data_IF_234767464557
#
_entry.id   IF_234767464557
#
_cell.length_a   1.000
_cell.length_b   1.000
_cell.length_c   1.000
_cell.angle_alpha   90.00
_cell.angle_beta   90.00
_cell.angle_gamma   90.00
#
_symmetry.space_group_name_H-M   'P 1'
#
loop_
_entity.id
_entity.type
_entity.pdbx_description
1 polymer ?
#
# COMPACT_ATOMS: atom_id res chain seq x y z
N UNK A 1 -11.17 -20.36 7.87
CA UNK A 1 -11.09 -18.77 7.30
C UNK A 1 -10.25 -18.30 7.20
N UNK A 2 -9.05 -18.15 7.27
CA UNK A 2 -8.12 -17.00 7.66
C UNK A 2 -8.93 -15.84 7.81
N UNK A 3 -8.99 -15.22 8.87
CA UNK A 3 -9.52 -13.65 8.84
C UNK A 3 -8.88 -12.48 8.73
N UNK A 4 -9.07 -12.33 7.42
CA UNK A 4 -8.08 -10.99 6.90
C UNK A 4 -8.27 -9.60 7.99
N UNK A 5 -7.49 -9.19 8.40
CA UNK A 5 -7.57 -7.99 9.02
C UNK A 5 -7.85 -6.48 7.69
N UNK A 6 -8.67 -5.87 7.08
CA UNK A 6 -8.55 -4.85 6.98
C UNK A 6 -7.85 -3.58 7.87
N UNK A 7 -7.18 -2.53 7.18
CA UNK A 7 -7.12 -1.72 8.10
C UNK A 7 -6.26 -0.42 7.39
N UNK A 8 -6.04 0.77 7.97
CA UNK A 8 -5.50 1.81 7.00
C UNK A 8 -4.33 1.67 6.65
N UNK A 9 -3.59 2.17 5.54
CA UNK A 9 -1.93 2.05 5.43
C UNK A 9 -1.57 3.45 6.42
N UNK A 10 -0.22 3.20 6.71
CA UNK A 10 0.47 3.91 7.91
C UNK A 10 1.33 4.60 7.05
N UNK A 11 1.89 6.36 7.64
CA UNK A 11 2.35 6.47 6.60
C UNK A 11 3.78 5.80 6.46
N UNK A 12 4.34 5.49 7.88
CA UNK A 12 5.80 4.50 7.84
C UNK A 12 5.92 3.30 7.28
N UNK A 13 4.62 2.42 6.81
CA UNK A 13 4.46 1.40 5.72
C UNK A 13 4.23 1.75 4.18
N UNK A 14 4.32 2.70 3.74
CA UNK A 14 4.25 3.53 2.37
C UNK A 14 5.22 2.33 1.16
N UNK A 15 5.89 1.85 1.68
CA UNK A 15 7.00 0.48 0.71
C UNK A 15 5.94 -0.02 0.39
N UNK A 16 4.62 -0.86 1.33
CA UNK A 16 3.96 -1.85 0.92
C UNK A 16 3.36 -1.23 -0.01
N UNK A 17 2.79 -0.45 -0.84
CA UNK A 17 2.19 0.37 -1.80
C UNK A 17 2.95 0.29 -2.77
N UNK A 18 4.49 0.45 -2.95
CA UNK A 18 5.20 0.20 -3.67
C UNK A 18 5.72 -1.12 -4.23
N UNK A 19 5.78 -2.18 -3.05
CA UNK A 19 5.80 -3.54 -2.76
C UNK A 19 4.75 -4.14 -4.06
N UNK A 20 3.18 -3.79 -3.75
CA UNK A 20 2.11 -4.40 -3.94
C UNK A 20 1.76 -3.74 -5.74
N UNK A 21 2.26 -2.89 -5.82
CA UNK A 21 2.03 -2.29 -6.90
C UNK A 21 3.70 -2.52 -8.22
N UNK A 22 4.21 -3.15 -7.71
CA UNK A 22 5.56 -3.75 -8.48
C UNK A 22 5.25 -5.59 -8.90
N UNK A 23 5.17 -5.99 -7.56
CA UNK A 23 4.44 -7.54 -8.17
C UNK A 23 3.46 -7.72 -8.51
N UNK A 24 2.37 -6.75 -8.71
CA UNK A 24 1.03 -6.67 -9.38
C UNK A 24 1.51 -6.13 -10.89
N UNK A 25 2.12 -5.13 -11.63
CA UNK A 25 2.09 -4.50 -12.66
C UNK A 25 3.65 -4.30 -12.80
N UNK A 26 4.41 -4.97 -12.35
CA UNK A 26 6.13 -4.44 -12.45
C UNK A 26 6.25 -2.76 -12.58
N UNK A 27 6.46 -2.24 -13.65
CA UNK A 27 6.69 -0.62 -14.20
C UNK A 27 5.89 -0.35 -15.09
N UNK A 28 4.37 -0.87 -15.46
CA UNK A 28 3.38 -0.15 -16.27
C UNK A 28 2.49 0.43 -15.83
N UNK A 29 2.60 0.33 -14.45
CA UNK A 29 1.17 1.11 -13.77
C UNK A 29 1.98 2.87 -14.09
N UNK A 30 0.88 3.68 -14.36
CA UNK A 30 0.98 4.96 -15.44
C UNK A 30 1.14 6.35 -14.42
N UNK A 31 1.08 5.62 -12.65
CA UNK A 31 1.39 6.61 -11.65
C UNK A 31 2.52 6.66 -11.01
N UNK A 32 3.91 7.29 -11.86
CA UNK A 32 5.19 6.71 -11.18
C UNK A 32 5.37 7.28 -9.87
N UNK A 33 4.32 8.06 -8.67
CA UNK A 33 4.45 8.13 -7.28
C UNK A 33 4.20 6.98 -6.54
N UNK A 34 3.64 6.26 -7.36
CA UNK A 34 3.35 4.95 -6.48
C UNK A 34 4.76 4.00 -6.25
N UNK A 35 5.88 4.13 -6.86
CA UNK A 35 7.01 3.81 -6.58
C UNK A 35 7.95 4.53 -5.91
N UNK A 36 7.49 5.28 -5.49
CA UNK A 36 8.19 6.68 -4.31
C UNK A 36 7.88 6.29 -2.96
N UNK A 37 8.14 5.80 -1.97
CA UNK A 37 7.62 5.45 -0.51
C UNK A 37 7.39 6.52 -0.22
N UNK A 38 8.26 7.49 -0.02
CA UNK A 38 8.52 9.13 0.47
C UNK A 38 6.68 10.01 0.09
N UNK A 39 6.98 9.92 -1.48
CA UNK A 39 5.69 10.79 -1.86
C UNK A 39 4.41 9.59 -1.43
N UNK A 40 4.36 8.71 -1.19
CA UNK A 40 3.47 8.12 -0.67
C UNK A 40 2.80 8.47 0.46
N UNK A 41 4.07 8.24 1.43
CA UNK A 41 3.94 8.46 2.78
C UNK A 41 3.57 10.35 3.17
N UNK A 42 3.90 10.98 2.54
CA UNK A 42 3.61 12.54 2.26
C UNK A 42 2.29 12.72 2.05
N UNK A 43 1.78 12.28 0.90
CA UNK A 43 0.57 11.99 0.54
C UNK A 43 -0.37 11.43 1.69
N UNK A 44 -0.18 10.58 2.39
CA UNK A 44 -0.99 10.15 3.67
C UNK A 44 -1.22 10.85 4.83
N UNK A 45 0.14 11.40 5.08
CA UNK A 45 0.49 12.65 5.89
C UNK A 45 -0.77 14.09 5.69
N UNK A 46 -0.28 14.01 4.56
CA UNK A 46 -1.55 15.24 3.89
C UNK A 46 -2.92 15.22 3.88
N UNK A 47 -3.13 13.73 4.09
CA UNK A 47 -4.55 13.30 4.01
C UNK A 47 -5.23 13.43 2.30
N UNK A 48 -4.08 13.64 1.22
CA UNK A 48 -4.49 13.37 -0.21
C UNK A 48 -4.64 12.10 -0.41
N UNK A 49 -4.27 11.00 0.19
CA UNK A 49 -4.34 9.42 0.19
C UNK A 49 -4.96 8.83 0.96
N UNK A 50 -5.81 8.40 0.97
CA UNK A 50 -6.83 7.45 1.63
C UNK A 50 -6.21 5.70 1.33
N UNK A 51 -5.67 5.19 1.46
CA UNK A 51 -5.22 3.64 1.38
C UNK A 51 -5.26 2.72 2.49
N UNK A 52 -5.78 1.69 2.23
CA UNK A 52 -6.31 0.32 3.37
C UNK A 52 -5.67 -0.73 2.90
N UNK A 53 -5.12 -1.75 3.69
CA UNK A 53 -4.73 -3.16 3.57
C UNK A 53 -5.07 -3.84 4.10
N UNK A 54 -5.19 -5.13 3.47
CA UNK A 54 -5.23 -6.92 3.68
C UNK A 54 -4.37 -7.32 4.03
N UNK A 55 -4.01 -7.46 5.31
CA UNK A 55 -3.24 -8.77 6.40
C UNK A 55 -3.89 -10.00 6.63
N UNK A 56 -3.33 -10.55 6.79
CA UNK A 56 -3.32 -12.13 7.11
C UNK A 56 -2.74 -12.31 8.56
N UNK A 57 -3.23 -13.50 9.36
CA UNK A 57 -3.03 -13.77 10.41
C UNK A 57 -1.10 -14.20 10.81
N UNK A 58 -0.65 -14.16 10.00
CA UNK A 58 0.94 -14.34 9.87
C UNK A 58 1.86 -13.08 9.84
N UNK A 59 1.02 -12.06 9.30
CA UNK A 59 1.50 -10.65 9.45
C UNK A 59 1.55 -10.67 7.48
N UNK A 60 1.33 -11.31 6.32
CA UNK A 60 1.45 -11.30 4.96
C UNK A 60 0.67 -10.15 4.67
N UNK A 61 1.05 -9.31 4.04
CA UNK A 61 -0.20 -8.11 3.04
C UNK A 61 -0.85 -8.82 1.55
N UNK A 62 -2.07 -9.39 1.94
CA UNK A 62 -2.74 -9.74 1.06
C UNK A 62 -3.15 -9.15 -0.10
N UNK A 63 -3.02 -7.44 0.21
CA UNK A 63 -3.52 -6.53 -1.08
C UNK A 63 -3.61 -4.91 -0.62
N UNK A 64 -3.57 -4.04 -1.58
CA UNK A 64 -4.14 -2.68 -0.58
C UNK A 64 -5.16 -2.35 -1.68
N UNK A 65 -6.13 -1.11 -1.31
CA UNK A 65 -7.18 -0.42 -1.97
C UNK A 65 -7.05 1.05 -1.96
N UNK A 66 -6.85 1.67 -2.63
CA UNK A 66 -7.17 3.53 -2.20
C UNK A 66 -7.94 4.24 -3.29
#
# INVERSE_FOLDING_TARGET
MDDVKIRFLRADESHILTDLVTDAYGTSYDADWVYQPDEIASRIKAGSLISTIGVLPDGTVAGHMA
#
